data_IF_424740535651
#
_entry.id   IF_424740535651
#
_cell.length_a   1.000
_cell.length_b   1.000
_cell.length_c   1.000
_cell.angle_alpha   90.00
_cell.angle_beta   90.00
_cell.angle_gamma   90.00
#
_symmetry.space_group_name_H-M   'P 1'
#
loop_
_entity.id
_entity.type
_entity.pdbx_description
1 polymer ?
#
# COMPACT_ATOMS: atom_id res chain seq x y z
N UNK A 1 -13.66 33.37 7.22
CA UNK A 1 -12.90 33.32 8.83
C UNK A 1 -12.88 32.16 8.87
N UNK A 2 -11.35 31.75 8.14
CA UNK A 2 -10.87 30.27 8.21
C UNK A 2 -9.87 30.43 8.88
N UNK A 3 -9.78 30.10 10.21
CA UNK A 3 -8.45 29.55 11.11
C UNK A 3 -7.41 28.46 10.41
N UNK A 4 -6.64 29.74 10.05
CA UNK A 4 -4.86 28.97 9.47
C UNK A 4 -4.88 28.23 10.61
N UNK A 5 -4.80 27.17 10.56
CA UNK A 5 -3.80 26.20 11.72
C UNK A 5 -2.24 27.14 11.60
N UNK A 6 -2.13 27.48 12.07
CA UNK A 6 -0.47 28.37 12.23
C UNK A 6 0.24 27.28 13.43
N UNK A 7 0.60 26.79 12.23
CA UNK A 7 1.73 24.76 13.00
C UNK A 7 3.10 26.04 13.10
N UNK A 8 3.35 26.77 14.07
CA UNK A 8 4.60 27.09 14.63
C UNK A 8 5.15 25.71 14.74
N UNK A 9 6.56 25.41 14.19
CA UNK A 9 7.02 24.41 14.67
C UNK A 9 7.99 24.54 16.01
N UNK A 10 7.51 24.04 16.77
CA UNK A 10 7.74 23.15 17.78
C UNK A 10 7.41 21.90 18.09
N UNK A 11 8.39 20.73 17.61
CA UNK A 11 8.57 19.89 18.35
C UNK A 11 9.01 18.47 17.28
N UNK A 12 10.08 18.28 18.12
CA UNK A 12 11.07 17.27 17.41
C UNK A 12 10.10 15.85 16.65
N UNK A 13 10.00 15.81 15.50
CA UNK A 13 9.76 14.53 15.00
C UNK A 13 9.96 13.13 15.17
N UNK A 14 9.23 12.21 16.04
CA UNK A 14 9.96 11.31 16.51
C UNK A 14 9.85 10.02 15.60
N UNK A 15 11.30 9.45 16.09
CA UNK A 15 11.51 8.47 14.91
C UNK A 15 10.83 7.57 14.49
N UNK A 16 10.82 6.82 13.26
CA UNK A 16 10.04 6.13 12.79
C UNK A 16 10.65 4.49 13.28
N UNK A 17 9.95 3.81 14.07
CA UNK A 17 10.43 2.46 14.66
C UNK A 17 10.01 1.32 13.03
N UNK A 18 11.53 0.95 13.34
CA UNK A 18 11.19 0.39 11.88
C UNK A 18 10.45 -1.36 12.45
N UNK A 19 10.04 -1.82 11.05
CA UNK A 19 9.03 -2.40 10.97
C UNK A 19 9.19 -3.31 9.86
N UNK A 20 8.33 -4.81 9.93
CA UNK A 20 8.95 -5.47 8.71
C UNK A 20 7.74 -6.34 8.79
N UNK A 21 7.12 -6.85 7.22
CA UNK A 21 6.28 -7.21 6.60
C UNK A 21 6.65 -8.13 5.58
N UNK A 22 5.81 -9.84 5.69
CA UNK A 22 5.91 -10.28 4.56
C UNK A 22 4.99 -10.68 3.76
N UNK A 23 5.21 -10.60 2.40
CA UNK A 23 3.52 -11.13 1.86
C UNK A 23 3.87 -12.09 1.09
N UNK A 24 3.65 -13.25 1.38
CA UNK A 24 3.29 -14.95 1.42
C UNK A 24 2.32 -14.93 -0.12
N UNK A 25 3.12 -15.45 -1.00
CA UNK A 25 2.54 -15.91 -2.28
C UNK A 25 2.11 -17.14 -2.58
N UNK A 26 1.17 -17.67 -3.80
CA UNK A 26 1.31 -19.06 -3.98
C UNK A 26 0.42 -19.24 -5.51
N UNK A 27 0.25 -19.56 -5.71
CA UNK A 27 -0.24 -20.08 -7.30
C UNK A 27 -1.41 -21.08 -6.95
N UNK A 28 -2.79 -20.03 -7.02
CA UNK A 28 -3.61 -20.81 -6.83
C UNK A 28 -4.45 -21.42 -8.04
N UNK A 29 -5.87 -21.96 -8.13
CA UNK A 29 -6.33 -22.47 -9.48
C UNK A 29 -6.71 -21.06 -10.70
N UNK A 30 -7.22 -20.31 -9.71
CA UNK A 30 -7.66 -18.99 -10.63
C UNK A 30 -6.10 -17.89 -10.56
N UNK A 31 -4.98 -18.24 -10.63
CA UNK A 31 -3.62 -17.19 -10.60
C UNK A 31 -3.62 -17.16 -9.40
N UNK A 32 -2.70 -15.59 -9.54
CA UNK A 32 -1.73 -15.56 -8.24
C UNK A 32 -2.70 -15.52 -6.74
N UNK A 33 -2.46 -15.93 -5.25
CA UNK A 33 -2.73 -15.36 -4.34
C UNK A 33 -1.80 -15.03 -3.62
N UNK A 34 -2.53 -14.02 -3.01
CA UNK A 34 -1.63 -13.99 -1.38
C UNK A 34 -2.19 -13.95 0.00
N UNK A 35 -1.26 -14.38 0.91
CA UNK A 35 -1.97 -14.59 2.68
C UNK A 35 -2.21 -12.75 2.97
N UNK A 36 -3.62 -12.83 3.41
CA UNK A 36 -4.05 -11.64 4.37
C UNK A 36 -4.70 -12.45 5.45
N UNK A 37 -4.18 -11.21 6.54
CA UNK A 37 -4.73 -11.53 8.11
C UNK A 37 -5.87 -10.21 8.41
N UNK A 38 -6.71 -10.96 9.03
CA UNK A 38 -7.79 -9.94 9.41
C UNK A 38 -7.42 -9.36 11.12
N UNK A 39 -7.08 -8.14 11.32
CA UNK A 39 -6.62 -7.79 12.57
C UNK A 39 -7.95 -8.08 13.43
N UNK A 40 -7.72 -8.00 14.64
CA UNK A 40 -8.90 -7.82 15.74
C UNK A 40 -9.70 -6.58 15.66
N UNK A 41 -10.52 -6.41 15.31
CA UNK A 41 -11.45 -5.63 15.50
C UNK A 41 -11.50 -4.12 16.71
N UNK A 42 -11.04 -4.99 17.78
CA UNK A 42 -10.93 -4.42 19.13
C UNK A 42 -9.20 -3.54 18.96
N UNK A 43 -8.52 -3.87 18.24
CA UNK A 43 -7.42 -3.79 18.23
C UNK A 43 -7.24 -1.78 18.18
N UNK A 44 -6.42 -0.80 18.75
CA UNK A 44 -6.29 0.48 18.60
C UNK A 44 -5.91 1.00 17.76
N UNK A 45 -5.18 0.03 17.03
CA UNK A 45 -4.64 0.58 15.32
C UNK A 45 -5.38 -0.35 14.39
N UNK A 46 -5.70 0.27 12.92
CA UNK A 46 -6.47 -1.10 11.98
C UNK A 46 -6.93 -2.34 12.27
N UNK A 47 -7.98 -1.63 13.40
CA UNK A 47 -8.94 -3.15 13.82
C UNK A 47 -9.66 -3.29 13.03
N UNK A 48 -10.34 -4.32 12.45
CA UNK A 48 -10.67 -5.04 11.47
C UNK A 48 -10.51 -4.84 9.96
N UNK A 49 -9.22 -4.43 9.71
CA UNK A 49 -8.49 -4.26 8.32
C UNK A 49 -7.58 -5.47 8.15
N UNK A 50 -7.46 -5.77 6.84
CA UNK A 50 -6.89 -7.08 6.46
C UNK A 50 -5.24 -6.60 5.75
N UNK A 51 -4.37 -7.46 5.95
CA UNK A 51 -3.15 -6.66 6.76
C UNK A 51 -2.48 -8.21 5.84
N UNK A 52 -1.13 -7.88 5.76
CA UNK A 52 0.38 -9.08 5.63
C UNK A 52 0.45 -9.15 7.08
N UNK A 53 1.17 -10.69 7.02
CA UNK A 53 1.81 -11.06 8.77
C UNK A 53 3.64 -10.35 8.69
N UNK A 54 2.87 -9.53 9.51
CA UNK A 54 4.57 -7.67 9.96
C UNK A 54 3.99 -7.57 11.49
N UNK A 55 5.53 -6.93 11.86
CA UNK A 55 5.72 -5.94 12.84
C UNK A 55 6.64 -5.23 12.86
N UNK A 56 6.97 -4.96 14.18
CA UNK A 56 8.16 -4.48 14.85
C UNK A 56 9.69 -5.10 14.55
N UNK A 57 10.67 -4.47 14.45
CA UNK A 57 12.02 -5.31 14.61
C UNK A 57 12.05 -4.84 15.64
N UNK A 58 12.40 -6.48 16.48
CA UNK A 58 12.96 -6.18 17.74
C UNK A 58 14.59 -6.59 18.15
N UNK A 59 15.00 -6.42 19.32
CA UNK A 59 16.24 -6.39 19.14
C UNK A 59 17.21 -7.89 19.10
N UNK A 60 16.34 -9.02 19.44
CA UNK A 60 16.56 -10.27 18.99
C UNK A 60 17.29 -10.26 17.47
N UNK A 61 16.07 -9.41 16.45
CA UNK A 61 16.44 -9.49 14.68
C UNK A 61 17.37 -8.88 14.96
N UNK A 62 17.72 -7.74 15.83
CA UNK A 62 19.10 -7.43 15.10
C UNK A 62 20.47 -7.37 15.54
N UNK A 63 20.61 -9.42 15.93
CA UNK A 63 21.11 -10.03 16.28
C UNK A 63 21.57 -11.17 15.06
N UNK A 64 22.73 -11.04 14.51
CA UNK A 64 23.51 -11.87 13.03
C UNK A 64 22.94 -13.41 13.56
N UNK A 65 22.75 -14.34 13.03
CA UNK A 65 22.59 -16.08 13.39
C UNK A 65 24.36 -16.13 13.43
N UNK A 66 24.17 -17.07 14.24
CA UNK A 66 25.92 -17.78 14.74
C UNK A 66 27.03 -17.91 13.44
N UNK A 67 26.31 -18.70 12.53
CA UNK A 67 26.92 -18.57 11.18
C UNK A 67 27.07 -18.21 10.24
N UNK A 68 26.25 -16.48 10.30
CA UNK A 68 26.14 -15.68 9.26
C UNK A 68 27.12 -14.59 9.49
N UNK A 69 27.55 -13.52 8.43
CA UNK A 69 28.78 -12.80 8.38
C UNK A 69 27.77 -11.47 8.49
N UNK A 70 28.24 -10.75 9.19
CA UNK A 70 27.83 -9.71 9.64
C UNK A 70 28.25 -8.67 8.73
N UNK A 71 27.11 -7.92 8.14
CA UNK A 71 27.26 -6.78 6.69
C UNK A 71 27.99 -5.80 7.85
N UNK A 72 29.03 -5.01 7.01
CA UNK A 72 29.80 -3.87 7.40
C UNK A 72 29.58 -2.97 6.95
N UNK A 73 28.19 -3.08 5.93
CA UNK A 73 27.10 -1.48 6.01
C UNK A 73 25.66 -1.83 6.50
N UNK A 74 25.88 -0.30 7.09
CA UNK A 74 24.65 -0.31 7.98
C UNK A 74 23.05 -0.38 7.68
N UNK A 75 23.18 0.01 6.09
CA UNK A 75 21.85 -0.43 5.31
C UNK A 75 21.47 -1.97 5.03
N UNK A 76 22.62 -2.51 4.94
CA UNK A 76 22.54 -4.05 4.61
C UNK A 76 22.32 -4.46 6.15
N UNK A 77 22.39 -4.24 7.26
CA UNK A 77 22.39 -4.80 8.43
C UNK A 77 21.00 -4.35 8.65
N UNK A 78 20.58 -3.30 8.70
CA UNK A 78 19.25 -2.88 9.14
C UNK A 78 17.92 -3.69 8.39
N UNK A 79 18.78 -3.58 6.87
CA UNK A 79 17.60 -4.47 5.97
C UNK A 79 17.78 -6.20 6.31
N UNK A 80 18.81 -6.71 6.86
CA UNK A 80 18.60 -8.54 7.55
C UNK A 80 18.13 -8.48 8.41
N UNK A 81 18.30 -7.30 9.61
CA UNK A 81 17.11 -7.34 10.58
C UNK A 81 16.11 -7.61 10.20
N UNK A 82 15.15 -6.49 9.17
CA UNK A 82 13.82 -6.34 8.98
C UNK A 82 13.41 -8.03 7.94
N UNK A 83 14.17 -8.49 7.43
CA UNK A 83 13.99 -9.71 7.18
C UNK A 83 13.59 -10.74 8.25
N UNK A 84 14.94 -11.08 9.28
CA UNK A 84 14.11 -11.97 10.28
C UNK A 84 13.29 -11.03 11.19
N UNK A 85 12.94 -9.78 11.00
CA UNK A 85 11.28 -9.72 11.97
C UNK A 85 10.41 -9.87 10.92
N UNK A 86 10.06 -10.20 9.81
CA UNK A 86 9.36 -10.71 8.61
C UNK A 86 9.82 -12.28 8.69
N UNK A 87 10.08 -12.72 8.91
CA UNK A 87 10.22 -14.11 9.20
C UNK A 87 9.85 -14.87 10.35
N UNK A 88 10.09 -14.32 11.54
CA UNK A 88 9.86 -14.26 13.13
C UNK A 88 7.75 -13.86 12.96
N UNK A 89 7.56 -12.51 12.36
CA UNK A 89 6.25 -12.34 12.53
C UNK A 89 4.96 -13.43 11.85
N UNK A 90 6.00 -13.91 10.39
CA UNK A 90 5.29 -14.57 9.47
C UNK A 90 4.92 -16.25 10.54
N UNK A 91 5.86 -16.49 11.13
CA UNK A 91 5.69 -17.77 12.46
C UNK A 91 5.11 -17.92 13.32
N UNK A 92 5.28 -15.91 14.14
CA UNK A 92 4.00 -16.29 14.96
C UNK A 92 2.73 -15.79 14.90
N UNK A 93 2.45 -14.79 13.89
CA UNK A 93 0.87 -14.44 13.27
C UNK A 93 0.25 -15.47 12.23
N UNK A 94 1.02 -16.26 11.45
CA UNK A 94 0.35 -16.94 10.65
C UNK A 94 0.72 -18.92 10.65
N UNK A 95 1.93 -18.94 11.65
CA UNK A 95 2.66 -20.52 11.94
C UNK A 95 3.26 -21.13 11.05
N UNK A 96 4.02 -19.97 10.00
CA UNK A 96 4.68 -20.42 8.55
C UNK A 96 5.79 -19.87 8.79
N UNK A 97 6.44 -21.02 8.51
CA UNK A 97 8.21 -21.02 8.77
C UNK A 97 8.99 -20.72 7.16
N UNK A 98 8.83 -19.59 7.47
CA UNK A 98 9.94 -19.03 5.97
C UNK A 98 11.11 -18.93 6.17
N UNK A 99 11.94 -18.98 4.82
CA UNK A 99 13.17 -19.24 4.60
C UNK A 99 13.49 -17.77 3.87
N UNK A 100 14.65 -16.81 4.96
CA UNK A 100 15.10 -15.80 5.24
C UNK A 100 15.59 -15.56 3.70
N UNK A 101 16.35 -16.23 3.20
CA UNK A 101 16.79 -15.87 1.70
C UNK A 101 16.23 -16.29 0.91
N UNK A 102 15.01 -16.29 0.62
CA UNK A 102 13.55 -16.70 -0.32
C UNK A 102 12.93 -14.68 -0.37
N UNK A 103 13.45 -14.31 0.88
CA UNK A 103 13.07 -12.95 0.74
C UNK A 103 13.49 -11.79 -0.08
N UNK A 104 12.43 -11.25 -1.11
CA UNK A 104 12.89 -10.43 -2.11
C UNK A 104 12.20 -8.91 -1.69
N UNK A 105 13.16 -7.99 -1.45
CA UNK A 105 12.40 -6.58 -1.00
C UNK A 105 11.64 -5.86 -1.93
N UNK A 106 10.77 -5.42 -1.22
CA UNK A 106 9.34 -5.04 -2.29
C UNK A 106 8.89 -3.90 -2.32
N UNK A 107 9.04 -3.09 -1.34
CA UNK A 107 8.76 -1.76 -0.91
C UNK A 107 9.15 -1.25 0.78
N UNK A 108 9.71 -0.20 0.70
CA UNK A 108 9.29 0.70 1.96
C UNK A 108 8.96 2.08 2.64
N UNK A 109 8.28 1.64 3.70
CA UNK A 109 6.77 2.53 3.76
C UNK A 109 7.36 3.43 5.32
N UNK A 110 7.26 4.94 5.48
CA UNK A 110 7.49 5.53 5.99
C UNK A 110 5.88 6.35 6.41
N UNK A 111 5.40 6.29 7.52
CA UNK A 111 4.21 7.40 7.76
C UNK A 111 4.61 8.61 7.59
N UNK A 112 3.14 9.76 7.60
CA UNK A 112 3.37 11.08 7.74
C UNK A 112 3.97 11.39 9.07
N UNK A 113 4.86 12.28 9.48
CA UNK A 113 5.51 13.08 10.82
C UNK A 113 4.44 13.39 11.54
N UNK A 114 3.09 13.31 11.13
CA UNK A 114 1.82 13.75 12.51
C UNK A 114 1.56 12.32 12.57
N UNK A 115 1.88 11.14 12.37
CA UNK A 115 1.16 9.86 12.57
C UNK A 115 1.42 9.36 14.28
N UNK A 116 0.25 8.80 15.07
CA UNK A 116 0.53 9.04 16.30
C UNK A 116 1.32 7.53 16.29
N UNK A 117 1.73 6.35 15.46
CA UNK A 117 2.45 5.27 15.62
C UNK A 117 2.92 5.89 14.37
N UNK A 118 4.71 5.89 14.17
CA UNK A 118 5.37 6.04 13.19
C UNK A 118 5.88 4.86 13.01
N UNK A 119 6.05 3.59 11.73
CA UNK A 119 6.59 2.10 11.83
C UNK A 119 7.24 2.47 10.25
N UNK A 120 8.35 2.66 10.17
CA UNK A 120 8.76 2.56 8.92
C UNK A 120 9.52 1.14 8.37
N UNK A 121 8.33 0.56 7.06
CA UNK A 121 7.79 -0.32 7.67
C UNK A 121 8.85 -1.57 5.87
N UNK A 122 9.72 -2.24 6.17
CA UNK A 122 10.64 -2.80 5.14
C UNK A 122 9.24 -4.32 4.63
N UNK A 123 8.52 -4.09 3.70
CA UNK A 123 7.34 -5.01 2.67
C UNK A 123 8.57 -6.50 1.93
N UNK A 124 8.33 -7.57 2.43
CA UNK A 124 9.16 -8.57 1.29
C UNK A 124 8.19 -9.54 0.62
N UNK A 125 8.32 -9.92 -0.48
CA UNK A 125 7.77 -10.81 -1.21
C UNK A 125 8.49 -12.16 -1.06
N UNK A 126 7.85 -13.31 -0.46
CA UNK A 126 8.21 -14.84 -0.87
C UNK A 126 7.19 -15.68 -1.01
N UNK A 127 7.92 -16.89 -2.12
CA UNK A 127 6.67 -17.79 -2.04
C UNK A 127 6.75 -18.31 -0.53
N UNK A 128 5.08 -19.06 -0.82
CA UNK A 128 4.78 -19.36 0.70
C UNK A 128 5.12 -20.48 1.25
N UNK A 129 5.61 -20.64 2.55
CA UNK A 129 5.63 -21.91 2.50
C UNK A 129 5.09 -23.36 2.67
N UNK A 130 5.37 -24.62 2.55
CA UNK A 130 4.24 -25.33 3.01
C UNK A 130 3.72 -25.60 3.96
N UNK A 131 2.91 -25.83 4.60
CA UNK A 131 1.93 -25.77 6.07
C UNK A 131 0.66 -25.31 6.10
N UNK A 132 0.33 -25.56 6.95
CA UNK A 132 -1.48 -24.86 7.34
C UNK A 132 -1.28 -23.38 8.28
N UNK A 133 -1.88 -22.65 7.75
CA UNK A 133 -1.89 -21.06 8.23
C UNK A 133 -2.65 -21.50 9.59
N UNK A 134 -2.12 -20.91 10.34
CA UNK A 134 -2.74 -20.68 12.15
C UNK A 134 -2.63 -19.60 12.94
N UNK A 135 -3.65 -18.90 12.94
CA UNK A 135 -3.69 -17.31 13.49
C UNK A 135 -4.20 -18.08 15.21
N UNK A 136 -3.95 -17.06 16.02
CA UNK A 136 -3.38 -17.21 17.47
C UNK A 136 -4.90 -16.78 18.29
N UNK A 137 -5.57 -16.44 16.88
CA UNK A 137 -7.31 -15.77 17.84
C UNK A 137 -7.03 -14.62 18.84
N UNK A 138 -6.08 -14.51 19.00
CA UNK A 138 -5.86 -12.74 20.01
C UNK A 138 -5.81 -11.68 18.92
N UNK A 139 -4.87 -11.46 18.33
CA UNK A 139 -4.56 -10.40 17.36
C UNK A 139 -4.64 -10.60 16.24
N UNK A 140 -4.96 -11.31 15.77
CA UNK A 140 -5.51 -12.00 14.65
C UNK A 140 -6.61 -12.87 14.61
N UNK A 141 -7.58 -12.83 14.26
CA UNK A 141 -8.72 -13.41 14.31
C UNK A 141 -9.46 -14.00 12.78
N UNK A 142 -9.06 -14.11 11.81
CA UNK A 142 -9.12 -14.45 10.39
C UNK A 142 -8.16 -14.61 9.32
N UNK A 143 -8.01 -15.80 8.75
CA UNK A 143 -7.33 -15.42 7.82
C UNK A 143 -7.91 -15.78 6.20
N UNK A 144 -6.98 -15.41 5.25
CA UNK A 144 -7.92 -15.98 3.91
C UNK A 144 -5.98 -15.49 2.72
N UNK A 145 -6.33 -16.57 1.77
CA UNK A 145 -5.80 -16.56 0.69
C UNK A 145 -6.43 -16.22 0.03
N UNK A 146 -5.87 -14.50 -0.47
CA UNK A 146 -7.26 -13.44 -1.59
C UNK A 146 -6.10 -13.49 -2.81
N UNK A 147 -7.11 -13.44 -3.92
CA UNK A 147 -6.66 -12.81 -4.92
C UNK A 147 -6.46 -11.36 -5.35
N UNK A 148 -5.03 -10.92 -5.26
CA UNK A 148 -5.25 -9.64 -5.48
C UNK A 148 -6.05 -8.50 -5.68
N UNK A 149 -6.60 -8.73 -6.88
CA UNK A 149 -7.77 -8.37 -7.48
C UNK A 149 -9.11 -8.46 -7.01
N UNK A 150 -9.22 -9.53 -6.48
CA UNK A 150 -10.69 -9.82 -5.72
C UNK A 150 -10.66 -8.79 -4.20
N UNK A 151 -9.31 -8.75 -3.18
CA UNK A 151 -9.17 -8.16 -2.04
C UNK A 151 -9.57 -6.32 -2.64
N UNK A 152 -8.78 -5.88 -3.76
CA UNK A 152 -9.32 -4.38 -4.00
C UNK A 152 -11.10 -4.44 -4.62
N UNK A 153 -11.26 -5.14 -5.15
CA UNK A 153 -12.62 -4.83 -5.10
C UNK A 153 -13.75 -5.24 -4.00
N UNK A 154 -13.29 -6.12 -2.96
CA UNK A 154 -14.01 -6.49 -2.21
C UNK A 154 -13.96 -5.51 -1.29
N UNK A 155 -12.79 -4.51 -1.08
CA UNK A 155 -12.56 -3.08 -0.53
C UNK A 155 -13.33 -1.70 -0.84
N UNK A 156 -13.67 -1.95 -2.28
CA UNK A 156 -14.18 -1.02 -3.68
C UNK A 156 -15.82 -0.97 -3.39
N UNK A 157 -16.52 -2.34 -2.92
CA UNK A 157 -17.53 -2.85 -2.38
C UNK A 157 -17.59 -2.33 -0.57
N UNK A 158 -16.66 -1.85 -0.32
CA UNK A 158 -17.11 -1.62 1.60
C UNK A 158 -17.08 -2.87 2.16
N UNK A 159 -16.72 -3.90 1.96
CA UNK A 159 -16.88 -5.23 2.94
C UNK A 159 -15.54 -5.39 3.30
N UNK A 160 -14.48 -4.88 3.42
CA UNK A 160 -12.62 -4.78 3.99
C UNK A 160 -12.60 -3.54 3.73
N UNK A 161 -11.51 -3.37 5.04
CA UNK A 161 -10.94 -1.70 5.23
C UNK A 161 -9.42 -2.67 4.73
N UNK A 162 -8.53 -1.68 4.13
CA UNK A 162 -7.13 -1.76 3.39
C UNK A 162 -6.44 -0.37 3.42
N UNK A 163 -5.45 -0.68 3.97
CA UNK A 163 -4.46 0.64 4.64
C UNK A 163 -3.56 1.25 2.69
N UNK A 164 -2.89 2.45 3.01
CA UNK A 164 -2.63 2.36 1.46
C UNK A 164 -1.23 1.64 1.02
N UNK A 165 -0.55 1.41 1.91
CA UNK A 165 0.38 0.25 1.67
C UNK A 165 0.07 -1.02 1.13
N UNK A 166 -0.88 -1.74 1.96
CA UNK A 166 -1.44 -2.79 1.56
C UNK A 166 -2.39 -2.73 0.15
N UNK A 167 -3.06 -1.32 -0.09
CA UNK A 167 -4.12 -1.64 -1.09
C UNK A 167 -2.82 -1.35 -2.75
N UNK A 168 -2.03 -0.42 -2.08
CA UNK A 168 -0.92 -0.43 -3.61
C UNK A 168 -0.16 -1.81 -3.80
N UNK A 169 0.31 -2.56 -2.49
CA UNK A 169 0.65 -4.05 -2.41
C UNK A 169 -0.27 -4.56 -3.34
N UNK A 170 -1.27 -4.84 -3.31
CA UNK A 170 -2.52 -5.50 -4.20
C UNK A 170 -2.65 -5.02 -5.33
N UNK A 171 -2.62 -3.78 -5.67
CA UNK A 171 -2.90 -3.38 -6.90
C UNK A 171 -1.80 -3.92 -7.81
N UNK A 172 -0.20 -3.82 -7.29
CA UNK A 172 0.90 -4.13 -8.19
C UNK A 172 0.69 -5.31 -8.24
N UNK A 173 0.23 -6.54 -7.38
CA UNK A 173 0.41 -7.99 -7.54
C UNK A 173 -0.81 -7.99 -8.39
N UNK A 174 -1.91 -7.55 -8.71
CA UNK A 174 -3.23 -8.12 -9.51
C UNK A 174 -2.68 -7.47 -11.29
N UNK A 175 -1.21 -7.07 -11.21
CA UNK A 175 -0.64 -7.24 -12.70
C UNK A 175 0.05 -8.83 -13.14
N UNK A 176 0.40 -9.66 -11.73
CA UNK A 176 1.05 -10.99 -11.68
C UNK A 176 0.53 -11.99 -11.96
N UNK A 177 0.38 -12.84 -13.09
CA UNK A 177 -0.22 -14.27 -12.94
C UNK A 177 0.08 -15.10 -12.37
N UNK A 178 1.48 -15.24 -12.02
CA UNK A 178 2.27 -16.35 -11.07
C UNK A 178 3.17 -16.02 -9.97
N UNK A 179 3.72 -16.63 -8.88
CA UNK A 179 4.17 -16.17 -8.10
C UNK A 179 5.49 -15.86 -8.27
N UNK A 180 6.38 -16.39 -9.88
CA UNK A 180 7.06 -16.63 -10.32
C UNK A 180 7.10 -14.79 -10.89
N UNK A 181 6.04 -14.44 -11.81
CA UNK A 181 6.17 -13.34 -12.27
C UNK A 181 6.12 -12.37 -11.57
N UNK A 182 5.63 -12.28 -10.15
CA UNK A 182 5.57 -11.47 -9.21
C UNK A 182 7.11 -10.95 -8.44
N UNK A 183 7.41 -11.98 -8.25
CA UNK A 183 8.93 -12.47 -7.78
C UNK A 183 10.32 -11.57 -8.34
N UNK A 184 10.23 -12.36 -10.18
CA UNK A 184 10.52 -11.62 -10.89
C UNK A 184 10.03 -10.04 -11.22
N UNK A 185 9.47 -9.40 -11.40
CA UNK A 185 8.77 -8.03 -11.34
C UNK A 185 9.50 -7.54 -10.10
N UNK A 186 9.44 -7.83 -8.76
CA UNK A 186 10.01 -7.48 -7.48
C UNK A 186 11.42 -6.78 -8.08
N UNK A 187 12.61 -8.21 -8.34
CA UNK A 187 13.86 -8.45 -8.29
C UNK A 187 14.16 -7.61 -9.19
N UNK A 188 13.42 -7.13 -10.63
CA UNK A 188 13.52 -6.15 -11.50
C UNK A 188 13.72 -4.84 -10.94
N UNK A 189 12.56 -5.05 -10.30
CA UNK A 189 12.59 -3.06 -9.63
C UNK A 189 13.55 -2.85 -9.00
N UNK A 190 14.13 -1.35 -8.75
CA UNK A 190 14.35 -0.69 -7.40
C UNK A 190 13.51 -0.37 -7.03
N UNK A 191 14.00 -1.29 -5.05
CA UNK A 191 12.76 -0.69 -4.09
C UNK A 191 12.70 0.30 -4.11
N UNK A 192 10.85 0.92 -3.96
CA UNK A 192 10.54 2.40 -3.77
C UNK A 192 10.40 2.06 -2.01
N UNK A 193 10.63 3.94 -1.80
CA UNK A 193 10.90 4.56 -0.36
C UNK A 193 9.73 5.23 -0.33
N UNK A 194 8.62 4.61 0.21
CA UNK A 194 7.40 5.71 0.39
C UNK A 194 7.02 6.68 1.13
N UNK A 195 7.99 7.79 1.64
CA UNK A 195 7.65 8.85 2.74
C UNK A 195 6.24 9.31 2.24
N UNK A 196 5.45 8.81 3.25
CA UNK A 196 4.13 9.45 3.04
C UNK A 196 3.37 10.74 3.28
N UNK A 197 3.50 11.37 2.56
CA UNK A 197 2.88 13.12 2.37
C UNK A 197 0.74 12.79 2.80
N UNK A 198 0.27 13.62 3.42
CA UNK A 198 -1.35 13.58 3.73
C UNK A 198 -1.49 14.94 3.11
N UNK A 199 -2.36 15.30 2.47
CA UNK A 199 -2.95 16.28 1.77
C UNK A 199 -4.85 16.06 1.48
N UNK A 200 -5.79 17.12 1.60
CA UNK A 200 -7.16 16.94 1.30
C UNK A 200 -7.08 17.71 -0.05
N UNK A 201 -8.15 17.31 -0.71
CA UNK A 201 -8.51 18.08 -1.79
C UNK A 201 -10.11 18.15 -1.95
N UNK A 202 -11.11 19.45 -1.80
CA UNK A 202 -11.81 18.78 -1.63
C UNK A 202 -12.70 18.42 -0.09
N UNK A 203 -13.46 16.71 -0.39
CA UNK A 203 -13.86 15.90 0.39
C UNK A 203 -12.64 14.62 0.72
N UNK A 204 -12.08 13.94 -0.23
CA UNK A 204 -10.81 13.22 -0.34
C UNK A 204 -9.42 13.81 0.13
N UNK A 205 -9.11 12.67 1.02
CA UNK A 205 -8.04 12.33 1.18
C UNK A 205 -6.97 11.61 0.41
N UNK A 206 -5.77 12.67 0.31
CA UNK A 206 -5.38 12.21 -0.86
C UNK A 206 -3.39 12.08 -0.42
N UNK A 207 -3.14 10.80 -0.50
CA UNK A 207 -1.71 9.89 -0.18
C UNK A 207 -0.41 10.43 -1.07
N UNK A 208 0.23 11.14 -0.71
CA UNK A 208 1.01 11.73 -2.03
C UNK A 208 2.87 11.32 -1.37
N UNK A 209 3.65 10.79 -2.69
CA UNK A 209 5.06 10.85 -2.49
C UNK A 209 5.85 11.40 -3.20
N UNK A 210 7.20 11.54 -2.52
CA UNK A 210 8.16 11.99 -3.37
C UNK A 210 8.12 11.67 -4.81
N UNK A 211 8.39 12.95 -5.99
CA UNK A 211 8.18 12.73 -7.22
C UNK A 211 7.10 13.43 -7.68
N UNK A 212 5.69 14.02 -6.30
CA UNK A 212 4.36 14.54 -6.58
C UNK A 212 4.79 15.79 -6.65
N UNK A 213 4.05 16.65 -7.67
CA UNK A 213 4.09 18.37 -7.49
C UNK A 213 3.55 18.78 -6.18
N UNK A 214 2.50 18.11 -5.41
CA UNK A 214 2.11 18.81 -4.48
C UNK A 214 3.09 18.19 -3.15
N UNK A 215 3.70 17.31 -2.79
CA UNK A 215 4.21 16.90 -1.97
C UNK A 215 5.11 17.46 -0.82
N UNK A 216 5.71 18.62 -1.52
CA UNK A 216 6.43 19.31 -0.53
C UNK A 216 5.54 20.42 0.36
N UNK A 217 4.48 21.30 -0.14
CA UNK A 217 3.34 22.10 -0.12
C UNK A 217 2.26 21.49 0.81
N UNK A 218 2.69 19.85 0.93
CA UNK A 218 1.18 19.23 1.03
C UNK A 218 0.08 19.51 0.44
N UNK A 219 -0.03 20.17 -0.81
CA UNK A 219 -1.29 20.57 -1.43
C UNK A 219 -1.48 19.81 -2.63
N UNK A 220 -2.19 18.93 -2.58
CA UNK A 220 -2.94 18.27 -3.71
C UNK A 220 -3.49 18.68 -5.05
N UNK A 221 -3.53 19.97 -4.83
CA UNK A 221 -4.30 20.64 -6.33
C UNK A 221 -2.87 21.30 -7.26
N UNK A 222 -1.89 21.46 -6.52
CA UNK A 222 -0.40 21.84 -7.56
C UNK A 222 -0.38 21.05 -8.79
N UNK A 223 -0.59 21.50 -10.02
CA UNK A 223 0.02 21.33 -11.25
C UNK A 223 1.26 20.76 -11.23
N UNK A 224 1.67 19.59 -12.19
CA UNK A 224 2.37 19.14 -12.04
C UNK A 224 2.73 17.56 -12.03
N UNK A 225 3.86 16.62 -12.23
CA UNK A 225 3.77 15.57 -11.92
C UNK A 225 3.31 14.74 -10.70
N UNK A 226 2.82 13.50 -10.85
CA UNK A 226 2.03 12.51 -9.73
C UNK A 226 2.79 11.54 -9.24
N UNK A 227 2.57 11.76 -7.98
CA UNK A 227 3.00 9.83 -7.55
C UNK A 227 2.09 9.75 -5.78
N UNK A 228 0.70 9.38 -6.18
CA UNK A 228 0.07 9.44 -5.42
C UNK A 228 -1.57 8.60 -5.05
N UNK A 229 -1.97 8.58 -4.51
CA UNK A 229 -3.17 7.87 -4.33
C UNK A 229 -4.62 8.65 -3.40
N UNK A 230 -5.87 8.47 -4.54
CA UNK A 230 -6.96 9.38 -3.87
C UNK A 230 -7.07 8.17 -3.12
N UNK A 231 -8.06 8.59 -2.25
CA UNK A 231 -8.51 7.79 -1.18
C UNK A 231 -10.17 8.42 -1.12
N UNK A 232 -10.74 7.91 -2.00
CA UNK A 232 -12.16 8.28 -1.62
C UNK A 232 -13.07 7.56 -1.57
N UNK A 233 -14.23 7.47 -1.61
CA UNK A 233 -15.57 6.67 -1.70
C UNK A 233 -15.69 5.76 -2.70
N UNK A 234 -15.83 4.54 -2.65
CA UNK A 234 -15.75 3.75 -3.68
C UNK A 234 -14.16 3.44 -4.06
N UNK A 235 -14.01 3.48 -5.66
CA UNK A 235 -12.39 2.60 -6.37
C UNK A 235 -11.61 3.81 -5.69
N UNK A 236 -10.38 3.25 -5.29
CA UNK A 236 -9.26 3.97 -4.82
C UNK A 236 -8.32 4.34 -6.35
N UNK A 237 -7.77 5.52 -6.57
CA UNK A 237 -7.08 5.82 -7.51
C UNK A 237 -5.35 6.36 -7.41
N UNK A 238 -4.86 5.25 -8.22
CA UNK A 238 -3.29 5.46 -8.02
C UNK A 238 -2.96 6.77 -9.44
N UNK A 239 -2.29 7.42 -8.83
CA UNK A 239 -1.69 8.11 -10.08
C UNK A 239 -0.32 8.23 -10.18
N UNK A 240 0.51 7.60 -10.92
CA UNK A 240 1.94 8.25 -11.54
C UNK A 240 2.39 8.37 -12.94
N UNK A 241 3.15 9.96 -13.14
CA UNK A 241 3.69 9.88 -14.48
C UNK A 241 4.42 11.44 -14.07
N UNK A 242 5.51 11.68 -14.89
CA UNK A 242 6.92 12.48 -14.69
C UNK A 242 5.80 13.52 -15.59
N UNK A 243 6.79 14.63 -15.29
CA UNK A 243 6.36 16.03 -15.93
C UNK A 243 6.61 15.71 -17.51
N UNK A 244 5.95 15.72 -18.28
CA UNK A 244 6.18 15.61 -19.80
C UNK A 244 7.43 16.65 -20.10
N UNK A 245 8.23 15.84 -21.31
CA UNK A 245 9.48 16.39 -21.82
C UNK A 245 8.77 17.73 -22.37
N UNK A 246 9.17 18.88 -22.41
CA UNK A 246 8.32 19.92 -22.55
C UNK A 246 7.69 19.75 -24.33
N UNK A 247 6.84 20.01 -24.11
CA UNK A 247 5.97 19.89 -25.66
C UNK A 247 4.84 18.48 -26.23
N UNK A 248 4.59 18.16 -24.92
CA UNK A 248 3.38 16.48 -24.72
C UNK A 248 2.41 17.34 -24.73
N UNK A 249 1.12 17.21 -24.90
CA UNK A 249 -0.35 17.34 -24.16
C UNK A 249 -0.78 16.00 -22.93
N UNK A 250 -0.89 16.34 -21.99
CA UNK A 250 -1.80 15.85 -21.12
C UNK A 250 -2.59 14.41 -21.40
N UNK A 251 -2.37 13.08 -20.76
CA UNK A 251 -3.53 12.25 -21.00
C UNK A 251 -4.39 12.91 -20.08
N UNK A 252 -5.72 12.93 -20.55
CA UNK A 252 -7.35 13.12 -20.14
C UNK A 252 -7.54 12.33 -18.90
N UNK A 253 -7.47 12.28 -18.14
CA UNK A 253 -8.02 11.56 -16.79
C UNK A 253 -9.69 11.91 -16.33
N UNK A 254 -10.34 12.65 -17.37
CA UNK A 254 -11.56 12.79 -17.16
C UNK A 254 -12.89 12.08 -18.17
N UNK A 255 -13.54 11.65 -17.40
CA UNK A 255 -14.55 10.48 -18.26
C UNK A 255 -15.28 11.63 -19.67
N UNK A 256 -15.70 11.12 -20.08
CA UNK A 256 -16.40 12.12 -21.28
C UNK A 256 -17.73 12.50 -20.59
N UNK A 257 -18.15 13.65 -20.54
CA UNK A 257 -19.41 14.07 -20.12
C UNK A 257 -20.34 13.36 -21.78
N UNK A 258 -21.33 12.95 -21.20
CA UNK A 258 -22.17 12.73 -21.69
C UNK A 258 -23.30 13.68 -21.01
N UNK A 259 -22.99 15.17 -22.12
CA UNK A 259 -24.43 15.93 -22.18
C UNK A 259 -25.51 15.86 -22.46
N UNK A 260 -26.46 15.35 -22.45
CA UNK A 260 -27.75 15.00 -23.15
C UNK A 260 -28.08 16.17 -24.12
N UNK A 261 -28.17 15.73 -25.07
CA UNK A 261 -28.20 16.68 -26.42
C UNK A 261 -29.98 16.82 -26.11
N UNK A 262 -30.43 17.61 -25.71
CA UNK A 262 -31.66 18.26 -25.51
C UNK A 262 -31.79 18.81 -26.70
N UNK A 263 -32.49 18.50 -27.92
CA UNK A 263 -32.86 19.09 -29.31
C UNK A 263 -34.49 18.94 -28.97
N UNK A 264 -35.12 19.93 -28.59
CA UNK A 264 -36.75 20.08 -28.80
C UNK A 264 -37.55 19.71 -30.12
N UNK A 265 -37.73 18.96 -30.09
CA UNK A 265 -38.93 18.16 -31.14
C UNK A 265 -39.78 19.21 -31.37
N UNK A 266 -40.01 20.30 -31.82
CA UNK A 266 -41.14 21.19 -32.11
C UNK A 266 -42.44 20.59 -33.07
N UNK A 267 -43.01 19.81 -32.86
CA UNK A 267 -44.10 19.37 -33.80
C UNK A 267 -45.57 20.30 -33.26
N UNK A 268 -45.63 21.19 -34.40
CA UNK A 268 -46.89 22.21 -34.53
C UNK A 268 -47.81 20.99 -35.23
N UNK A 269 -49.22 21.20 -34.74
CA UNK A 269 -50.19 20.51 -34.96
C UNK A 269 -51.11 21.50 -36.04
N UNK A 270 -51.25 20.49 -37.26
CA UNK A 270 -51.86 21.30 -38.46
C UNK A 270 -53.39 20.71 -38.43
N UNK A 271 -54.11 21.52 -37.68
CA UNK A 271 -55.51 21.59 -38.14
C UNK A 271 -55.51 20.91 -39.57
N UNK A 272 -56.95 20.90 -40.14
CA UNK A 272 -57.56 20.37 -41.35
C UNK A 272 -58.32 22.04 -42.28
N UNK A 273 -58.47 21.83 -43.07
CA UNK A 273 -59.71 22.58 -43.94
C UNK A 273 -59.52 22.08 -45.37
#
# INVERSE_FOLDING_TARGET
>A
MGRTIDMALGDEVPDAVPAATVILLRDGADGLETLMLRRNSKLAFAGGHWVFPGGRVDQDDLEPSPEGDVPADEDARTLAAAKRAAVREAAEEAGLAVDVERLVPFSHWTPPPVAIKRYATWFFLAPAPEGDVTVDMGEIHDHQWARPAEALRRRDAGEIELSPPTWRTLERLSHSATVADALADAEAATVEHFVTCIASSGDALVAMWHGDAGYEAADADLPGPRHRLWMVDGPWRFERWDAPAAGRPRPSTLPPTDEPSDEPTDERPTTED
#
